data_IF_556440004345
#
_entry.id   IF_556440004345
#
_cell.length_a   1.000
_cell.length_b   1.000
_cell.length_c   1.000
_cell.angle_alpha   90.00
_cell.angle_beta   90.00
_cell.angle_gamma   90.00
#
_symmetry.space_group_name_H-M   'P 1'
#
loop_
_entity.id
_entity.type
_entity.pdbx_description
1 polymer ?
#
# COMPACT_ATOMS: atom_id res chain seq x y z
N UNK A 1 -33.80 -29.21 -35.76
CA UNK A 1 -34.10 -28.44 -34.53
C UNK A 1 -34.84 -29.19 -33.43
N UNK A 2 -33.88 -28.40 -32.16
CA UNK A 2 -33.36 -29.41 -30.62
C UNK A 2 -33.94 -27.31 -29.76
N UNK A 3 -34.89 -27.92 -28.78
CA UNK A 3 -34.70 -26.54 -28.23
C UNK A 3 -33.71 -26.67 -26.87
N UNK A 4 -33.65 -25.46 -27.35
CA UNK A 4 -32.23 -24.88 -26.48
C UNK A 4 -33.01 -24.31 -25.00
N UNK A 5 -32.80 -25.64 -23.88
CA UNK A 5 -33.02 -25.67 -22.75
C UNK A 5 -32.10 -24.21 -22.21
N UNK A 6 -33.01 -23.24 -22.11
CA UNK A 6 -32.37 -21.85 -21.24
C UNK A 6 -31.94 -22.07 -19.67
N UNK A 7 -30.92 -22.83 -19.42
CA UNK A 7 -30.57 -22.56 -18.05
C UNK A 7 -31.05 -21.38 -17.11
N UNK A 8 -31.99 -21.42 -16.75
CA UNK A 8 -32.05 -20.23 -15.49
C UNK A 8 -30.81 -20.38 -14.36
N UNK A 9 -29.55 -20.00 -14.69
CA UNK A 9 -28.78 -20.45 -12.71
C UNK A 9 -29.53 -19.45 -12.13
N UNK A 10 -30.15 -19.75 -11.44
CA UNK A 10 -30.73 -19.08 -9.97
C UNK A 10 -29.51 -18.85 -9.56
N UNK A 11 -29.07 -18.23 -8.49
CA UNK A 11 -27.59 -17.74 -7.83
C UNK A 11 -28.16 -18.81 -6.74
N UNK A 12 -27.40 -19.72 -6.68
CA UNK A 12 -28.07 -20.95 -5.23
C UNK A 12 -26.90 -20.35 -4.30
N UNK A 13 -28.42 -20.13 -3.12
CA UNK A 13 -27.95 -19.04 -2.16
C UNK A 13 -27.29 -19.75 -1.33
N UNK A 14 -26.02 -18.98 -1.44
CA UNK A 14 -24.70 -19.93 -0.23
C UNK A 14 -25.04 -20.24 1.20
N UNK A 15 -25.75 -21.57 1.45
CA UNK A 15 -25.69 -22.09 2.83
C UNK A 15 -25.88 -21.77 4.12
N UNK A 16 -24.40 -20.83 3.78
CA UNK A 16 -23.86 -20.17 5.48
C UNK A 16 -25.05 -19.05 5.69
N UNK A 17 -25.86 -18.54 4.71
CA UNK A 17 -27.25 -17.84 4.81
C UNK A 17 -27.82 -17.86 5.99
N UNK A 18 -28.03 -18.66 6.16
CA UNK A 18 -29.46 -19.01 7.03
C UNK A 18 -29.13 -19.37 8.37
N UNK A 19 -27.95 -19.04 8.65
CA UNK A 19 -27.81 -19.11 10.16
C UNK A 19 -28.32 -17.66 11.10
N UNK A 20 -27.57 -16.89 9.97
CA UNK A 20 -27.73 -15.20 10.51
C UNK A 20 -29.43 -14.73 10.51
N UNK A 21 -29.86 -13.74 11.12
CA UNK A 21 -30.52 -13.03 11.79
C UNK A 21 -31.33 -12.43 10.31
N UNK A 22 -33.01 -12.40 10.26
CA UNK A 22 -33.22 -11.89 8.83
C UNK A 22 -32.45 -10.66 8.17
N UNK A 23 -32.72 -9.68 8.83
CA UNK A 23 -32.25 -8.53 8.12
C UNK A 23 -30.69 -8.30 7.92
N UNK A 24 -29.89 -9.34 8.61
CA UNK A 24 -28.48 -9.58 8.07
C UNK A 24 -28.35 -10.41 6.80
N UNK A 25 -29.28 -11.59 6.59
CA UNK A 25 -29.86 -12.19 5.85
C UNK A 25 -29.93 -11.62 4.41
N UNK A 26 -30.62 -10.49 4.00
CA UNK A 26 -31.59 -10.00 3.17
C UNK A 26 -30.11 -8.65 2.83
N UNK A 27 -29.60 -8.47 4.30
CA UNK A 27 -28.31 -7.54 3.62
C UNK A 27 -27.14 -7.71 3.00
N UNK A 28 -26.30 -9.30 2.90
CA UNK A 28 -25.21 -10.01 2.86
C UNK A 28 -25.13 -9.83 0.87
N UNK A 29 -26.13 -10.54 0.16
CA UNK A 29 -26.42 -10.02 -0.97
C UNK A 29 -26.63 -8.83 -1.65
N UNK A 30 -27.06 -8.04 -1.16
CA UNK A 30 -26.95 -6.10 -1.55
C UNK A 30 -25.57 -5.95 -1.99
N UNK A 31 -25.26 -6.19 -0.84
CA UNK A 31 -23.34 -5.23 -0.38
C UNK A 31 -23.19 -5.64 -1.73
N UNK A 32 -22.18 -4.50 -2.34
CA UNK A 32 -21.77 -4.90 -3.35
C UNK A 32 -19.84 -4.96 -3.30
N UNK A 33 -19.54 -6.25 -4.06
CA UNK A 33 -17.73 -6.73 -3.67
C UNK A 33 -17.39 -5.27 -3.89
N UNK A 34 -17.22 -4.73 -4.93
CA UNK A 34 -15.92 -3.32 -5.09
C UNK A 34 -16.24 -2.71 -3.68
N UNK A 35 -16.98 -2.49 -2.85
CA UNK A 35 -17.17 -2.11 -1.62
C UNK A 35 -16.00 -2.79 -0.94
N UNK A 36 -16.53 -3.69 -0.56
CA UNK A 36 -15.84 -4.78 0.30
C UNK A 36 -14.91 -4.91 0.01
N UNK A 37 -14.12 -4.53 -1.36
CA UNK A 37 -12.92 -5.15 -1.71
C UNK A 37 -11.92 -3.77 -1.44
N UNK A 38 -12.25 -2.72 -1.35
CA UNK A 38 -12.33 -1.31 -0.72
C UNK A 38 -11.51 -0.71 0.67
N UNK A 39 -12.95 -1.82 1.38
CA UNK A 39 -12.46 -1.72 2.66
C UNK A 39 -11.92 -3.09 3.08
N UNK A 40 -11.58 -3.99 2.11
CA UNK A 40 -10.53 -4.84 2.94
C UNK A 40 -9.15 -3.79 2.66
N UNK A 41 -9.20 -3.61 1.27
CA UNK A 41 -7.72 -2.84 1.13
C UNK A 41 -7.36 -1.84 2.20
N UNK A 42 -8.32 -0.85 2.45
CA UNK A 42 -8.01 -0.52 3.61
C UNK A 42 -7.74 -0.75 4.88
N UNK A 43 -8.41 -1.25 5.41
CA UNK A 43 -8.71 -1.63 6.44
C UNK A 43 -7.41 -2.73 7.36
N UNK A 44 -7.24 -4.30 6.24
CA UNK A 44 -6.30 -5.43 6.61
C UNK A 44 -5.57 -5.56 5.53
N UNK A 45 -5.18 -4.33 4.81
CA UNK A 45 -4.39 -4.33 3.43
C UNK A 45 -4.41 -5.14 2.28
N UNK A 46 -6.06 -6.04 2.06
CA UNK A 46 -5.82 -6.92 0.93
C UNK A 46 -5.93 -6.61 -0.09
N UNK A 47 -4.93 -6.98 -0.96
CA UNK A 47 -5.12 -5.95 -2.36
C UNK A 47 -5.54 -6.96 -3.32
N UNK A 48 -6.15 -6.73 -4.39
CA UNK A 48 -7.17 -7.44 -5.51
C UNK A 48 -7.88 -8.84 -4.68
N UNK A 49 -8.20 -8.77 -3.52
CA UNK A 49 -9.02 -9.98 -3.12
C UNK A 49 -9.98 -10.39 -3.94
N UNK A 50 -10.18 -11.21 -4.23
CA UNK A 50 -10.96 -12.46 -5.15
C UNK A 50 -11.65 -13.12 -3.94
N UNK A 51 -13.03 -13.88 -4.65
CA UNK A 51 -13.89 -14.12 -3.90
C UNK A 51 -13.95 -13.86 -2.40
N UNK A 52 -14.53 -12.53 -2.25
CA UNK A 52 -14.93 -11.76 -1.02
C UNK A 52 -16.43 -12.16 -0.54
N UNK A 53 -16.48 -13.00 0.59
CA UNK A 53 -18.20 -13.62 1.17
C UNK A 53 -17.55 -13.02 2.45
N UNK A 54 -19.01 -12.36 3.15
CA UNK A 54 -19.22 -11.89 4.04
C UNK A 54 -19.82 -12.85 4.91
N UNK A 55 -18.97 -13.66 6.06
CA UNK A 55 -19.03 -14.74 7.23
C UNK A 55 -19.74 -14.39 7.78
N UNK A 56 -20.18 -12.96 8.94
CA UNK A 56 -20.59 -12.47 10.20
C UNK A 56 -20.78 -11.13 9.88
N UNK A 57 -22.17 -10.51 10.66
CA UNK A 57 -22.53 -9.33 10.70
C UNK A 57 -22.84 -9.12 11.48
N UNK A 58 -21.95 -8.47 12.61
CA UNK A 58 -22.66 -8.13 14.07
C UNK A 58 -22.80 -6.23 14.33
N UNK A 59 -23.36 -6.20 15.86
CA UNK A 59 -23.38 -4.55 15.52
C UNK A 59 -21.80 -3.83 15.57
N UNK A 60 -20.80 -4.61 16.25
CA UNK A 60 -19.53 -3.94 15.85
C UNK A 60 -19.06 -3.95 15.09
N UNK A 61 -19.35 -5.33 14.25
CA UNK A 61 -18.10 -5.67 13.22
C UNK A 61 -18.76 -5.99 11.93
N UNK A 62 -18.02 -6.14 11.23
CA UNK A 62 -18.60 -7.68 9.64
C UNK A 62 -17.44 -8.26 9.56
N UNK A 63 -17.26 -9.78 9.55
CA UNK A 63 -16.67 -10.65 9.13
C UNK A 63 -16.95 -11.05 7.74
N UNK A 64 -15.36 -10.90 7.36
CA UNK A 64 -15.30 -11.38 5.60
C UNK A 64 -14.25 -12.46 5.20
N UNK A 65 -14.37 -13.35 4.60
CA UNK A 65 -13.58 -14.36 4.00
C UNK A 65 -13.47 -14.05 2.74
N UNK A 66 -12.04 -14.00 2.39
CA UNK A 66 -11.44 -13.78 0.62
C UNK A 66 -10.27 -14.72 0.35
N UNK A 67 -10.03 -14.69 -0.56
CA UNK A 67 -8.76 -15.82 -1.29
C UNK A 67 -7.80 -14.12 -2.00
N UNK A 68 -6.50 -14.46 -1.16
CA UNK A 68 -5.58 -13.34 -1.24
C UNK A 68 -4.84 -13.82 -2.65
N UNK A 69 -4.72 -13.37 -3.64
CA UNK A 69 -3.71 -13.55 -4.67
C UNK A 69 -2.27 -13.34 -4.13
N UNK A 70 -1.86 -14.81 -4.48
CA UNK A 70 -0.64 -14.87 -3.57
C UNK A 70 0.43 -14.35 -5.13
N UNK A 71 1.26 -13.15 -5.76
CA UNK A 71 1.80 -12.63 -6.47
C UNK A 71 2.75 -13.58 -7.58
N UNK A 72 3.01 -14.78 -6.91
CA UNK A 72 3.93 -15.72 -7.64
C UNK A 72 3.12 -16.27 -8.42
N UNK A 73 3.31 -16.77 -9.58
CA UNK A 73 2.18 -17.45 -10.58
C UNK A 73 2.11 -18.60 -10.06
N UNK A 74 3.21 -19.41 -9.50
CA UNK A 74 3.04 -20.94 -8.78
C UNK A 74 2.49 -21.33 -7.58
N UNK A 75 1.32 -20.23 -7.10
CA UNK A 75 1.10 -20.45 -5.57
C UNK A 75 -0.51 -19.97 -5.68
N UNK A 76 -1.22 -21.01 -5.27
CA UNK A 76 -2.99 -20.96 -5.56
C UNK A 76 -3.16 -20.07 -4.44
N UNK A 77 -4.17 -19.18 -5.13
CA UNK A 77 -4.52 -17.67 -3.55
C UNK A 77 -4.80 -18.09 -2.26
N UNK A 78 -3.93 -17.81 -1.33
CA UNK A 78 -4.98 -17.84 0.15
C UNK A 78 -5.50 -17.36 1.02
N UNK A 79 -6.08 -18.79 1.09
CA UNK A 79 -8.01 -17.76 2.05
C UNK A 79 -7.55 -17.50 3.44
N UNK A 80 -7.66 -16.19 3.53
CA UNK A 80 -7.97 -15.16 4.45
C UNK A 80 -9.25 -15.01 5.53
N UNK A 81 -9.52 -14.97 6.50
CA UNK A 81 -10.51 -14.00 7.45
C UNK A 81 -10.16 -13.05 8.19
N UNK A 82 -10.98 -12.00 7.64
CA UNK A 82 -10.75 -10.58 8.91
C UNK A 82 -11.86 -9.87 9.41
N UNK A 83 -11.86 -9.05 10.33
CA UNK A 83 -12.90 -9.07 10.71
C UNK A 83 -12.79 -7.15 11.03
N UNK A 84 -13.58 -6.41 10.43
CA UNK A 84 -13.33 -5.25 10.20
C UNK A 84 -14.48 -4.04 11.43
N UNK A 85 -14.12 -3.62 12.27
CA UNK A 85 -14.98 -2.82 13.06
C UNK A 85 -15.60 -1.85 12.50
N UNK A 86 -16.87 -1.41 12.55
CA UNK A 86 -18.21 -0.06 12.34
C UNK A 86 -17.38 0.48 13.32
N UNK A 87 -17.57 2.01 12.59
CA UNK A 87 -17.34 3.05 12.90
C UNK A 87 -17.96 3.99 12.80
N UNK A 88 -18.89 4.75 14.21
CA UNK A 88 -19.26 4.03 15.37
C UNK A 88 -20.01 2.78 15.02
N UNK A 89 -20.52 1.92 16.54
CA UNK A 89 -21.23 1.14 16.33
C UNK A 89 -22.50 1.13 15.59
N UNK A 90 -23.06 -0.13 15.11
CA UNK A 90 -24.39 -0.40 14.87
C UNK A 90 -25.47 -0.75 16.22
N UNK A 91 -26.71 0.29 15.94
CA UNK A 91 -27.70 -0.38 16.73
C UNK A 91 -27.80 -2.02 16.77
N UNK A 92 -28.48 -2.45 18.69
CA UNK A 92 -28.27 -4.06 18.28
C UNK A 92 -29.26 -4.87 16.84
N UNK A 93 -28.94 -5.74 16.48
CA UNK A 93 -29.94 -6.53 14.97
C UNK A 93 -31.31 -6.52 16.09
N UNK A 94 -32.27 -6.65 15.42
CA UNK A 94 -33.58 -7.04 16.27
C UNK A 94 -33.49 -8.11 16.45
N UNK A 95 -34.68 -8.78 17.05
CA UNK A 95 -35.05 -10.24 17.35
C UNK A 95 -35.41 -10.36 15.98
N UNK A 96 -35.81 -11.81 15.69
CA UNK A 96 -36.75 -12.70 14.73
C UNK A 96 -37.87 -12.20 14.71
N UNK A 97 -38.36 -12.66 16.05
CA UNK A 97 -39.60 -11.88 16.40
C UNK A 97 -40.09 -10.77 15.90
N UNK A 98 -39.68 -9.74 16.44
CA UNK A 98 -39.43 -8.68 15.91
C UNK A 98 -39.54 -8.20 14.40
N UNK A 99 -38.95 -8.58 14.18
CA UNK A 99 -39.03 -8.48 12.23
C UNK A 99 -40.14 -8.97 11.43
N UNK A 100 -40.70 -10.16 12.03
CA UNK A 100 -42.04 -10.96 11.26
C UNK A 100 -43.07 -10.28 12.19
N UNK A 101 -43.07 -9.61 13.04
CA UNK A 101 -44.09 -8.64 13.60
C UNK A 101 -44.19 -7.38 12.75
N UNK A 102 -42.72 -6.79 12.53
CA UNK A 102 -42.97 -5.50 11.86
C UNK A 102 -41.66 -5.19 11.26
N UNK A 103 -41.61 -5.60 9.82
CA UNK A 103 -40.93 -5.51 8.71
C UNK A 103 -40.39 -4.66 8.28
N UNK A 104 -40.64 -3.24 9.19
CA UNK A 104 -40.21 -1.67 8.93
C UNK A 104 -38.58 -1.82 9.91
N UNK A 105 -39.58 -2.63 11.05
CA UNK A 105 -37.89 -2.31 12.05
C UNK A 105 -36.73 -3.14 11.01
N UNK A 106 -36.72 -4.00 10.86
CA UNK A 106 -35.84 -4.98 9.69
C UNK A 106 -35.48 -3.89 8.79
N UNK A 107 -36.33 -3.90 7.80
CA UNK A 107 -35.99 -2.60 7.07
C UNK A 107 -34.75 -1.42 7.21
N UNK A 108 -35.63 -1.06 8.61
CA UNK A 108 -34.72 0.63 8.61
C UNK A 108 -33.05 0.00 9.37
N UNK A 109 -32.84 -0.78 10.20
CA UNK A 109 -31.95 -1.46 10.54
C UNK A 109 -30.27 -1.88 8.98
N UNK A 110 -30.68 -2.45 8.27
CA UNK A 110 -30.48 -2.81 6.99
C UNK A 110 -30.35 -1.65 6.19
N UNK A 111 -31.24 -0.60 6.25
CA UNK A 111 -30.92 0.90 5.60
C UNK A 111 -29.60 1.57 6.52
N UNK A 112 -29.42 1.23 8.11
CA UNK A 112 -28.44 1.68 8.65
C UNK A 112 -27.06 1.21 8.16
N UNK A 113 -27.45 -0.14 8.23
CA UNK A 113 -25.92 -0.67 8.00
C UNK A 113 -25.21 -0.43 6.74
N UNK A 114 -26.49 -0.64 6.14
CA UNK A 114 -25.93 -0.17 4.41
C UNK A 114 -25.14 1.03 4.30
N UNK A 115 -25.77 2.06 5.01
CA UNK A 115 -25.40 3.46 5.04
C UNK A 115 -24.04 3.77 5.42
N UNK A 116 -23.96 2.70 7.10
CA UNK A 116 -22.93 2.88 7.97
C UNK A 116 -21.63 2.36 6.59
N UNK A 117 -22.10 1.22 5.98
CA UNK A 117 -21.11 0.86 5.32
C UNK A 117 -20.52 1.53 4.14
N UNK A 118 -20.94 2.62 3.73
CA UNK A 118 -21.15 3.43 2.57
C UNK A 118 -20.14 4.61 3.04
N UNK A 119 -20.22 4.86 4.28
CA UNK A 119 -19.89 6.39 4.83
C UNK A 119 -18.46 5.31 5.37
N UNK A 120 -18.29 4.52 5.29
CA UNK A 120 -16.96 3.86 5.74
C UNK A 120 -15.95 3.53 3.80
N UNK A 121 -16.47 3.02 3.54
CA UNK A 121 -16.07 2.76 1.70
C UNK A 121 -15.41 4.66 1.19
N UNK A 122 -16.41 5.60 2.27
CA UNK A 122 -16.10 7.06 1.32
C UNK A 122 -14.97 7.36 1.94
N UNK A 123 -14.79 6.57 3.64
CA UNK A 123 -13.81 7.40 4.00
C UNK A 123 -12.73 6.97 3.90
N UNK A 124 -12.39 5.33 3.63
CA UNK A 124 -11.52 4.18 3.18
C UNK A 124 -11.22 4.74 1.88
N UNK A 125 -12.51 4.97 0.53
CA UNK A 125 -11.59 5.20 -1.12
C UNK A 125 -10.95 6.71 -0.75
N UNK A 126 -11.26 7.79 0.17
CA UNK A 126 -10.45 8.99 0.29
C UNK A 126 -8.87 8.94 0.85
N UNK A 127 -8.72 8.01 1.43
CA UNK A 127 -6.72 7.18 2.01
C UNK A 127 -6.49 6.50 1.09
N UNK A 128 -7.38 5.62 0.02
CA UNK A 128 -6.78 4.87 -0.87
C UNK A 128 -7.08 5.75 -2.51
N UNK A 129 -8.11 6.63 -2.54
CA UNK A 129 -7.52 8.07 -3.66
C UNK A 129 -5.92 8.70 -3.55
N UNK A 130 -5.07 7.87 -4.41
CA UNK A 130 -3.63 8.37 -4.77
C UNK A 130 -3.09 7.12 -4.49
N UNK A 131 -3.02 6.10 -4.17
CA UNK A 131 -2.74 4.54 -4.53
C UNK A 131 -2.66 4.11 -6.30
N UNK A 132 -1.49 3.96 -6.65
CA UNK A 132 -1.48 3.54 -7.86
C UNK A 132 -1.81 1.95 -7.80
N UNK A 133 -2.62 1.49 -9.05
CA UNK A 133 -3.15 -0.15 -9.02
C UNK A 133 -2.13 -0.89 -8.98
N UNK A 134 -0.63 -0.03 -9.78
CA UNK A 134 0.51 -0.91 -9.94
C UNK A 134 1.23 -0.82 -8.62
N UNK A 135 1.79 -2.24 -8.34
CA UNK A 135 2.56 -2.27 -6.69
C UNK A 135 4.19 -2.59 -7.55
N UNK A 136 5.21 -1.60 -6.73
CA UNK A 136 6.76 -2.20 -7.01
C UNK A 136 7.03 -2.87 -6.05
N UNK A 137 7.33 -4.35 -6.21
CA UNK A 137 7.85 -5.12 -5.24
C UNK A 137 9.12 -5.29 -5.10
N UNK A 138 10.11 -5.39 -6.09
CA UNK A 138 11.71 -5.38 -6.13
C UNK A 138 12.40 -3.85 -6.12
N UNK A 139 12.95 -4.28 -5.22
CA UNK A 139 14.79 -3.08 -5.35
C UNK A 139 15.41 -3.06 -6.42
N UNK A 140 15.77 -2.10 -7.20
CA UNK A 140 16.44 -1.96 -8.17
C UNK A 140 18.19 -1.12 -8.09
N UNK A 141 18.98 -2.06 -7.77
CA UNK A 141 20.45 -1.53 -7.93
C UNK A 141 21.03 -0.66 -8.52
N UNK A 142 21.63 0.59 -8.54
CA UNK A 142 22.50 0.99 -9.07
C UNK A 142 22.97 0.36 -10.01
N UNK A 143 23.24 1.03 -11.10
CA UNK A 143 23.80 0.16 -12.44
C UNK A 143 25.32 1.18 -12.96
N UNK A 144 25.41 2.03 -12.37
CA UNK A 144 26.69 3.34 -12.29
C UNK A 144 27.89 2.89 -11.38
N UNK A 145 28.89 3.06 -11.63
CA UNK A 145 29.94 3.57 -10.85
C UNK A 145 30.18 4.60 -9.73
N UNK A 146 29.77 5.81 -10.87
CA UNK A 146 29.70 7.42 -10.99
C UNK A 146 28.45 7.66 -9.76
N UNK A 147 27.11 7.07 -9.40
CA UNK A 147 26.86 7.50 -7.98
C UNK A 147 27.41 7.27 -7.21
N UNK A 148 28.10 5.56 -6.92
CA UNK A 148 29.05 5.05 -5.70
C UNK A 148 30.08 6.08 -5.76
N UNK A 149 30.94 6.74 -6.53
CA UNK A 149 31.97 7.77 -6.35
C UNK A 149 31.18 8.76 -5.66
N UNK A 150 30.05 9.37 -5.97
CA UNK A 150 29.89 10.49 -5.45
C UNK A 150 29.21 10.29 -4.08
N UNK A 151 28.61 9.58 -3.69
CA UNK A 151 28.19 9.02 -2.22
C UNK A 151 29.35 9.06 -1.49
N UNK A 152 30.39 8.20 -1.79
CA UNK A 152 31.39 8.33 -1.46
C UNK A 152 31.96 9.37 -0.91
N UNK A 153 32.28 10.55 -1.49
CA UNK A 153 32.89 11.48 -1.75
C UNK A 153 32.12 12.54 -0.82
N UNK A 154 30.86 12.41 -0.90
CA UNK A 154 29.55 13.06 0.12
C UNK A 154 29.96 12.50 2.03
N UNK A 155 30.03 10.64 1.73
CA UNK A 155 30.59 10.59 3.16
C UNK A 155 32.03 10.99 3.98
N UNK A 156 32.79 10.89 3.06
CA UNK A 156 33.85 11.13 3.72
C UNK A 156 33.84 13.20 3.62
N UNK A 157 33.04 13.82 3.11
CA UNK A 157 32.80 15.26 3.23
C UNK A 157 32.09 15.35 4.75
N UNK A 158 31.26 14.82 5.18
CA UNK A 158 30.65 14.26 6.45
C UNK A 158 31.19 14.42 7.70
N UNK A 159 32.60 13.29 7.38
CA UNK A 159 33.37 12.62 8.18
C UNK A 159 34.24 13.88 8.50
N UNK A 160 34.78 13.83 7.46
CA UNK A 160 35.86 15.50 7.42
C UNK A 160 35.21 16.69 8.70
N UNK A 161 33.75 17.38 8.07
CA UNK A 161 33.26 18.05 8.65
C UNK A 161 33.33 17.75 10.30
N UNK A 162 32.54 16.33 10.64
CA UNK A 162 32.76 15.85 11.72
C UNK A 162 33.68 16.01 12.79
N UNK A 163 34.88 15.20 12.35
CA UNK A 163 36.03 15.21 12.70
C UNK A 163 36.55 16.70 13.02
N UNK A 164 36.20 17.71 12.35
CA UNK A 164 36.77 18.77 12.48
C UNK A 164 36.07 19.80 13.67
N UNK A 165 35.11 19.31 13.70
CA UNK A 165 34.03 19.88 14.58
C UNK A 165 34.41 19.38 16.29
N UNK A 166 34.52 18.27 16.13
CA UNK A 166 35.14 17.41 17.30
C UNK A 166 36.39 17.12 18.06
N UNK A 167 37.15 17.64 17.14
CA UNK A 167 38.74 17.28 17.27
C UNK A 167 39.23 18.53 16.75
N UNK A 168 38.99 19.70 16.09
CA UNK A 168 39.57 20.30 15.37
C UNK A 168 41.17 20.42 14.81
N UNK A 169 41.89 20.99 15.69
CA UNK A 169 43.40 20.80 15.54
C UNK A 169 44.15 19.56 16.48
N UNK A 170 43.44 19.77 17.58
CA UNK A 170 43.55 18.68 18.71
C UNK A 170 43.78 16.93 17.61
N UNK A 171 43.30 16.78 16.98
CA UNK A 171 43.26 15.43 16.21
C UNK A 171 44.73 15.02 15.38
N UNK A 172 45.20 13.70 15.73
CA UNK A 172 46.69 13.12 15.57
C UNK A 172 46.86 13.41 14.56
N UNK A 173 47.86 13.93 14.19
CA UNK A 173 48.59 14.01 12.42
C UNK A 173 47.52 14.30 10.99
N UNK A 174 46.20 14.38 11.62
CA UNK A 174 45.44 14.91 10.46
C UNK A 174 44.56 16.46 10.71
N UNK A 175 44.67 16.79 11.92
CA UNK A 175 44.27 18.16 12.65
C UNK A 175 45.23 19.27 11.70
N UNK A 176 46.34 19.45 11.87
CA UNK A 176 47.52 20.07 11.54
C UNK A 176 47.18 20.24 10.03
N UNK A 177 47.16 19.22 8.85
CA UNK A 177 47.35 19.27 7.84
C UNK A 177 45.76 19.89 7.56
N UNK A 178 44.37 19.42 7.82
CA UNK A 178 43.53 20.22 7.99
C UNK A 178 43.20 21.91 7.95
N UNK A 179 43.91 22.38 9.27
CA UNK A 179 44.47 23.68 9.82
C UNK A 179 45.20 24.29 8.32
N UNK A 180 46.03 23.64 8.04
CA UNK A 180 47.15 24.12 7.32
C UNK A 180 46.66 24.51 5.39
N UNK A 181 46.36 23.10 5.02
CA UNK A 181 45.95 23.05 4.47
C UNK A 181 44.68 23.18 3.13
N UNK A 182 43.42 22.92 4.04
CA UNK A 182 42.44 22.48 3.69
C UNK A 182 41.09 23.28 4.38
N UNK A 183 41.11 24.00 5.33
CA UNK A 183 40.83 24.98 6.38
C UNK A 183 41.36 26.79 6.92
N UNK A 184 42.50 26.70 6.69
CA UNK A 184 43.59 27.90 6.89
C UNK A 184 43.13 28.92 6.65
N UNK A 185 41.54 29.26 6.62
CA UNK A 185 40.70 30.25 6.46
C UNK A 185 39.26 29.83 6.93
N UNK A 186 39.19 30.21 8.42
CA UNK A 186 37.35 29.99 8.16
C UNK A 186 36.28 29.92 8.02
N UNK A 187 36.25 30.79 7.33
CA UNK A 187 35.13 31.16 6.16
C UNK A 187 35.10 29.65 5.07
N UNK A 188 36.57 29.00 4.52
CA UNK A 188 36.00 27.80 3.82
C UNK A 188 35.74 26.80 4.60
N UNK A 189 35.89 26.69 5.65
CA UNK A 189 35.03 26.11 6.71
C UNK A 189 33.51 25.95 6.22
N UNK A 190 33.39 27.36 6.77
CA UNK A 190 31.84 27.77 7.21
C UNK A 190 31.03 27.61 5.63
N UNK A 191 31.99 27.65 4.44
CA UNK A 191 31.00 27.33 2.87
C UNK A 191 31.00 26.03 2.95
N UNK A 192 31.52 25.06 3.47
CA UNK A 192 31.46 23.82 3.07
C UNK A 192 30.86 23.40 4.12
N UNK A 193 30.96 23.67 5.08
CA UNK A 193 29.46 22.76 5.95
C UNK A 193 28.09 23.81 5.71
N UNK A 194 28.50 25.13 5.11
CA UNK A 194 26.75 25.16 4.46
C UNK A 194 26.25 24.75 2.93
N UNK A 195 27.36 24.59 2.49
CA UNK A 195 27.10 23.38 0.97
C UNK A 195 26.65 22.50 1.66
N UNK A 196 27.34 21.74 2.54
CA UNK A 196 26.77 20.73 2.95
C UNK A 196 25.38 20.27 3.12
N UNK A 197 25.16 21.12 4.06
CA UNK A 197 23.87 21.63 4.54
C UNK A 197 22.86 21.71 3.65
N UNK A 198 23.19 22.52 3.03
CA UNK A 198 22.41 22.67 1.84
C UNK A 198 21.78 21.32 0.65
N UNK A 199 23.38 20.93 0.89
CA UNK A 199 22.69 19.09 -0.13
C UNK A 199 22.31 18.37 0.81
N UNK A 200 22.27 17.93 1.97
CA UNK A 200 21.28 17.51 3.11
C UNK A 200 20.24 17.51 3.14
N UNK A 201 19.53 19.12 2.79
CA UNK A 201 18.16 19.64 2.76
C UNK A 201 17.77 18.99 1.64
N UNK A 202 18.08 19.28 0.77
CA UNK A 202 18.04 18.78 -1.45
C UNK A 202 17.97 17.09 -1.19
N UNK A 203 18.81 16.67 0.11
CA UNK A 203 18.72 15.06 0.07
C UNK A 203 17.26 14.47 0.52
N UNK A 204 17.33 15.37 1.23
CA UNK A 204 16.08 14.86 2.78
C UNK A 204 14.56 14.99 1.98
N UNK A 205 14.63 16.10 0.93
CA UNK A 205 13.50 16.39 -0.25
C UNK A 205 13.08 15.47 -1.14
N UNK A 206 14.53 14.89 -1.74
CA UNK A 206 14.21 13.94 -2.65
C UNK A 206 13.99 12.46 -1.76
N UNK A 207 14.33 11.89 -0.56
CA UNK A 207 13.47 10.90 0.29
C UNK A 207 12.23 11.13 0.78
N UNK A 208 11.61 11.94 0.62
CA UNK A 208 10.09 12.46 1.58
C UNK A 208 9.29 12.24 -0.23
N UNK A 209 9.84 12.65 -1.14
CA UNK A 209 9.07 12.47 -2.38
C UNK A 209 9.17 11.16 -2.85
N UNK A 210 10.22 9.96 -3.38
CA UNK A 210 10.57 9.36 -3.10
C UNK A 210 9.78 8.38 -1.96
N UNK A 211 9.46 8.48 -0.70
CA UNK A 211 8.46 7.87 0.40
C UNK A 211 7.11 8.45 0.04
N UNK A 212 6.74 9.08 -0.74
CA UNK A 212 5.33 9.54 -1.21
C UNK A 212 5.50 8.88 -2.28
N UNK A 213 6.32 8.14 -3.32
CA UNK A 213 6.40 7.41 -4.75
C UNK A 213 5.84 6.00 -3.94
N UNK A 214 6.90 5.55 -3.49
CA UNK A 214 6.46 4.20 -2.86
C UNK A 214 5.02 3.81 -2.10
N UNK A 215 4.95 4.94 -0.93
CA UNK A 215 3.68 4.49 -0.62
C UNK A 215 2.57 4.64 -1.53
N UNK A 216 2.59 5.41 -2.84
CA UNK A 216 1.62 4.90 -3.65
C UNK A 216 1.92 4.43 -4.72
N UNK A 217 2.48 3.59 -4.91
CA UNK A 217 3.45 2.22 -5.49
C UNK A 217 2.77 1.26 -4.90
N UNK A 218 2.63 0.99 -3.37
CA UNK A 218 2.60 -0.27 -2.57
C UNK A 218 3.96 -0.65 -2.21
N UNK A 219 5.02 0.04 -2.21
CA UNK A 219 6.43 -0.80 -1.86
C UNK A 219 6.33 -0.77 -0.15
N UNK A 220 5.75 0.08 0.54
CA UNK A 220 5.78 0.26 1.84
C UNK A 220 4.88 -1.44 2.27
N UNK A 221 4.59 -2.56 1.37
CA UNK A 221 3.25 -3.06 1.67
C UNK A 221 4.11 -4.66 1.70
N UNK A 222 5.25 -4.76 1.69
CA UNK A 222 5.72 -6.28 1.70
C UNK A 222 6.31 -6.89 4.09
N UNK A 223 5.63 -6.94 4.08
CA UNK A 223 5.75 -7.90 5.47
C UNK A 223 5.54 -9.18 5.11
N UNK A 224 7.16 -9.74 4.83
CA UNK A 224 7.68 -11.58 5.37
C UNK A 224 8.28 -11.22 5.89
N UNK A 225 8.73 -11.48 7.56
CA UNK A 225 9.60 -11.91 8.06
C UNK A 225 10.57 -11.03 8.39
N UNK A 226 10.97 -10.21 7.48
CA UNK A 226 12.26 -9.28 7.17
C UNK A 226 12.03 -7.80 8.04
N UNK A 227 13.29 -7.77 8.53
CA UNK A 227 13.52 -6.40 9.41
C UNK A 227 13.30 -4.80 8.55
N UNK A 228 14.12 -5.39 6.95
CA UNK A 228 13.96 -4.43 6.22
C UNK A 228 13.71 -4.45 4.93
N UNK A 229 12.57 -4.06 4.45
CA UNK A 229 11.86 -3.97 3.30
C UNK A 229 12.48 -3.74 2.09
N UNK A 230 12.20 -3.90 0.79
CA UNK A 230 12.66 -2.83 -0.30
C UNK A 230 12.13 -1.42 -0.22
N UNK A 231 11.39 -0.60 0.38
CA UNK A 231 11.31 0.40 0.67
C UNK A 231 12.60 1.30 1.02
N UNK A 232 12.95 0.91 2.36
CA UNK A 232 14.55 1.24 3.10
C UNK A 232 15.87 1.03 1.87
N UNK A 233 15.47 0.11 0.91
CA UNK A 233 16.91 0.41 -0.13
C UNK A 233 16.57 1.34 -0.88
N UNK A 234 14.98 1.47 -1.01
CA UNK A 234 14.77 2.78 -2.27
C UNK A 234 14.81 4.12 -1.73
N UNK A 235 14.70 3.97 -0.20
CA UNK A 235 14.96 5.52 0.20
C UNK A 235 16.47 6.11 0.73
N UNK A 236 17.26 4.73 1.31
CA UNK A 236 18.81 5.12 1.18
C UNK A 236 19.40 5.40 -0.40
N UNK A 237 18.79 4.69 -1.31
CA UNK A 237 19.14 5.15 -2.75
C UNK A 237 18.87 6.42 -3.12
N UNK A 238 17.86 6.83 -2.78
CA UNK A 238 17.16 8.11 -2.71
C UNK A 238 17.94 8.92 -2.14
N UNK A 239 18.34 9.08 -0.65
CA UNK A 239 19.43 9.55 0.08
C UNK A 239 20.47 10.16 -0.58
N UNK A 240 21.29 9.04 -1.36
CA UNK A 240 22.70 8.81 -1.94
C UNK A 240 22.59 9.13 -3.66
N UNK A 241 21.41 8.78 -4.32
CA UNK A 241 21.58 9.04 -5.73
C UNK A 241 20.60 10.47 -6.31
N UNK A 242 19.69 10.56 -5.27
CA UNK A 242 18.64 11.75 -5.73
C UNK A 242 17.45 10.98 -6.70
N UNK A 243 17.23 12.30 -7.81
CA UNK A 243 16.50 12.21 -8.65
C UNK A 243 16.82 11.48 -9.79
N UNK A 244 18.15 10.36 -10.09
CA UNK A 244 18.12 9.33 -10.15
C UNK A 244 17.69 8.06 -9.80
N UNK A 245 17.32 7.62 -8.98
CA UNK A 245 17.22 7.03 -8.21
C UNK A 245 14.94 6.73 -8.32
N UNK A 246 14.73 7.96 -8.33
CA UNK A 246 13.42 8.90 -8.75
C UNK A 246 13.02 7.74 -10.36
N UNK A 247 13.63 8.25 -10.89
CA UNK A 247 13.82 7.95 -12.78
C UNK A 247 13.93 6.56 -12.92
N UNK A 248 14.68 5.52 -12.06
CA UNK A 248 14.53 4.35 -12.32
C UNK A 248 13.10 3.49 -11.75
N UNK A 249 12.57 4.22 -10.42
CA UNK A 249 11.47 3.77 -10.07
C UNK A 249 10.65 4.05 -10.83
N UNK A 250 10.45 5.22 -11.41
CA UNK A 250 9.51 5.32 -12.44
C UNK A 250 9.52 4.83 -13.55
N UNK A 251 10.87 3.99 -14.15
CA UNK A 251 10.89 2.91 -15.33
C UNK A 251 10.18 1.90 -15.31
N UNK A 252 10.41 1.43 -13.71
CA UNK A 252 9.86 0.26 -13.06
C UNK A 252 8.40 0.11 -13.46
N UNK A 253 7.96 1.05 -12.85
CA UNK A 253 6.42 1.43 -12.43
C UNK A 253 5.84 1.25 -14.27
N UNK A 254 6.39 2.04 -14.88
CA UNK A 254 6.01 2.26 -16.68
C UNK A 254 6.16 0.35 -16.96
N UNK A 255 6.95 0.09 -16.79
CA UNK A 255 7.36 -1.69 -17.19
C UNK A 255 6.24 -2.38 -16.61
N UNK A 256 5.97 -2.14 -15.14
CA UNK A 256 4.87 -3.06 -14.54
C UNK A 256 3.10 -2.34 -15.21
N UNK A 257 3.36 -1.13 -15.40
CA UNK A 257 2.18 -0.86 -16.18
C UNK A 257 1.51 -1.04 -17.47
N UNK A 258 2.60 -1.51 -18.26
CA UNK A 258 2.49 -2.67 -19.37
C UNK A 258 1.93 -4.11 -19.49
N UNK A 259 2.94 -4.51 -18.56
CA UNK A 259 2.85 -5.63 -18.40
C UNK A 259 1.00 -6.30 -18.02
N UNK A 260 0.53 -4.89 -17.24
CA UNK A 260 -0.29 -5.33 -16.67
C UNK A 260 -1.44 -4.98 -17.92
N UNK A 261 -1.12 -3.95 -18.49
CA UNK A 261 -1.97 -3.72 -19.85
C UNK A 261 -2.03 -5.18 -20.61
N UNK A 262 -0.75 -5.77 -20.89
CA UNK A 262 -1.14 -6.88 -21.64
C UNK A 262 -1.71 -8.10 -21.56
N UNK A 263 -1.63 -7.98 -19.84
CA UNK A 263 -2.58 -9.34 -19.16
C UNK A 263 -3.92 -9.28 -19.39
N UNK A 264 -4.53 -7.36 -19.11
CA UNK A 264 -5.86 -7.33 -19.43
C UNK A 264 -6.22 -7.24 -20.62
N UNK A 265 -5.48 -6.86 -22.01
CA UNK A 265 -5.80 -7.61 -22.98
C UNK A 265 -6.07 -8.77 -23.73
N UNK A 266 -5.16 -9.92 -23.04
CA UNK A 266 -5.04 -11.52 -23.06
C UNK A 266 -6.15 -11.98 -22.30
N UNK A 267 -6.45 -11.48 -21.26
CA UNK A 267 -7.91 -11.90 -20.50
C UNK A 267 -9.15 -11.27 -21.49
N UNK A 268 -9.43 -10.46 -22.15
CA UNK A 268 -10.51 -9.63 -22.85
C UNK A 268 -10.25 -10.62 -24.62
N UNK A 269 -9.44 -11.04 -25.24
CA UNK A 269 -9.30 -11.77 -26.00
C UNK A 269 -10.26 -13.51 -25.86
N UNK A 270 -9.92 -14.12 -24.80
CA UNK A 270 -10.40 -15.40 -24.57
C UNK A 270 -11.09 -15.62 -23.93
N UNK A 271 -11.98 -14.25 -23.98
CA UNK A 271 -13.65 -13.62 -23.38
C UNK A 271 -14.41 -13.65 -24.60
N UNK A 272 -13.75 -13.30 -25.35
CA UNK A 272 -14.13 -13.45 -27.17
C UNK A 272 -14.54 -14.46 -27.66
N UNK A 273 -13.18 -15.37 -27.72
CA UNK A 273 -13.08 -16.75 -28.29
C UNK A 273 -13.88 -17.97 -27.70
N UNK A 274 -14.67 -17.40 -26.53
CA UNK A 274 -15.89 -18.51 -26.35
C UNK A 274 -17.24 -18.10 -26.33
#
# INVERSE_FOLDING_TARGET
MAPKGKTTTEPVADPTLLHHPLPVRNLIPQIPQTLLATLLTHHVSAYTPKDIKVTEITPEAISLSYLQPVEDIAFAPVPRSTTIKFTPPLPTIPSQKKCDEDKSTAYEWESTCANRLKVMEAEASKILDGRSDIVVQRYIPPNNFASFFTILQFLILTWLIYVWLRFGEDMPYIGEFFATKVFNKEWKFNMTVCFHAAVLVKRWGDVLQMAKKLRKYGVDLHKRGRVVGPWVWWLITSFLEGWRCERRFDQEVARLGRLKAEAKEAEGETKKEK
#
